data_IF_029008557555
#
_entry.id   IF_029008557555
#
_cell.length_a   1.000
_cell.length_b   1.000
_cell.length_c   1.000
_cell.angle_alpha   90.00
_cell.angle_beta   90.00
_cell.angle_gamma   90.00
#
_symmetry.space_group_name_H-M   'P 1'
#
loop_
_entity.id
_entity.type
_entity.pdbx_description
1 polymer ?
#
# COMPACT_ATOMS: atom_id res chain seq x y z
N UNK A 1 -14.35 3.75 14.10
CA UNK A 1 -13.10 3.98 13.29
C UNK A 1 -13.56 5.65 12.38
N UNK A 2 -12.46 6.18 11.99
CA UNK A 2 -12.57 7.50 11.58
C UNK A 2 -12.35 7.24 10.49
N UNK A 3 -12.99 7.73 9.23
CA UNK A 3 -12.83 7.41 7.68
C UNK A 3 -11.53 8.76 7.49
N UNK A 4 -11.15 7.90 6.04
CA UNK A 4 -10.15 9.01 5.29
C UNK A 4 -10.61 10.36 5.40
N UNK A 5 -9.64 11.38 5.64
CA UNK A 5 -10.23 12.38 5.20
C UNK A 5 -11.24 13.44 6.10
N UNK A 6 -11.81 12.59 6.80
CA UNK A 6 -13.22 12.66 7.42
C UNK A 6 -13.44 14.36 8.29
N UNK A 7 -12.34 14.64 8.77
CA UNK A 7 -12.02 16.47 8.87
C UNK A 7 -11.16 17.27 8.09
N UNK A 8 -10.17 16.51 7.22
CA UNK A 8 -9.40 17.58 6.06
C UNK A 8 -10.02 18.83 5.94
N UNK A 9 -9.39 19.91 6.31
CA UNK A 9 -9.70 21.27 6.03
C UNK A 9 -10.26 21.77 7.04
N UNK A 10 -11.12 21.51 8.09
CA UNK A 10 -11.10 21.69 9.09
C UNK A 10 -10.49 22.69 9.69
N UNK A 11 -10.59 24.25 9.22
CA UNK A 11 -9.62 25.06 9.59
C UNK A 11 -9.74 25.19 10.82
N UNK A 12 -10.89 25.43 11.26
CA UNK A 12 -12.03 26.55 12.41
C UNK A 12 -11.98 25.03 13.69
N UNK A 13 -11.61 24.21 13.05
CA UNK A 13 -11.65 22.76 14.18
C UNK A 13 -10.33 23.28 15.73
N UNK A 14 -10.76 23.47 16.54
CA UNK A 14 -9.69 24.05 17.59
C UNK A 14 -9.24 23.04 18.48
N UNK A 15 -9.96 21.61 18.81
CA UNK A 15 -9.85 20.73 19.82
C UNK A 15 -10.98 19.47 19.08
N UNK A 16 -10.06 18.36 19.46
CA UNK A 16 -10.69 16.96 19.44
C UNK A 16 -10.55 15.87 20.60
N UNK A 17 -11.27 15.39 21.08
CA UNK A 17 -11.88 13.84 21.94
C UNK A 17 -12.38 12.97 21.27
N UNK A 18 -11.01 11.95 20.59
CA UNK A 18 -11.50 10.65 20.12
C UNK A 18 -11.92 9.89 21.38
N UNK A 19 -13.65 9.26 21.09
CA UNK A 19 -13.80 8.32 21.92
C UNK A 19 -13.25 7.21 22.19
N UNK A 20 -13.29 6.12 23.30
CA UNK A 20 -12.48 5.16 23.21
C UNK A 20 -13.37 3.74 22.40
N UNK A 21 -14.36 4.15 21.53
CA UNK A 21 -14.72 3.15 20.60
C UNK A 21 -14.26 3.13 19.49
N UNK A 22 -13.22 4.19 19.07
CA UNK A 22 -12.65 4.31 18.19
C UNK A 22 -10.93 3.43 18.04
N UNK A 23 -10.68 2.65 17.26
CA UNK A 23 -9.31 1.78 16.95
C UNK A 23 -8.78 2.46 16.00
N UNK A 24 -9.32 2.96 14.84
CA UNK A 24 -9.06 3.27 13.52
C UNK A 24 -9.03 4.66 13.58
N UNK A 25 -7.84 5.67 13.24
CA UNK A 25 -7.76 6.58 12.71
C UNK A 25 -7.17 6.74 10.99
N UNK A 26 -8.17 6.92 9.99
CA UNK A 26 -7.86 6.89 8.56
C UNK A 26 -6.97 8.13 8.06
N UNK A 27 -6.20 7.66 6.99
CA UNK A 27 -5.43 8.46 6.06
C UNK A 27 -5.86 10.24 5.95
N UNK A 28 -5.09 11.35 6.15
CA UNK A 28 -5.12 12.46 6.19
C UNK A 28 -6.36 12.87 7.23
N UNK A 29 -6.84 12.18 8.28
CA UNK A 29 -8.27 12.58 8.77
C UNK A 29 -8.36 14.48 9.19
N UNK A 30 -7.27 14.53 9.58
CA UNK A 30 -7.09 16.00 10.10
C UNK A 30 -5.74 16.62 9.80
N UNK A 31 -5.60 16.60 8.82
CA UNK A 31 -4.90 17.24 7.17
C UNK A 31 -5.46 18.55 6.60
N UNK A 32 -4.41 19.68 7.45
CA UNK A 32 -4.87 21.38 7.21
C UNK A 32 -6.06 21.54 8.14
N UNK A 33 -6.04 21.09 9.22
CA UNK A 33 -6.96 21.58 10.94
C UNK A 33 -5.94 22.34 11.32
N UNK A 34 -5.79 23.81 10.67
CA UNK A 34 -4.83 24.78 10.70
C UNK A 34 -5.17 25.16 11.89
N UNK A 35 -6.50 24.75 12.65
CA UNK A 35 -6.25 25.58 14.30
C UNK A 35 -6.38 24.64 14.74
N UNK A 36 -6.26 23.34 14.89
CA UNK A 36 -6.16 21.84 15.73
C UNK A 36 -4.92 21.73 16.79
N UNK A 37 -5.10 22.21 17.68
CA UNK A 37 -3.92 22.45 19.11
C UNK A 37 -4.25 21.78 20.01
N UNK A 38 -5.55 20.46 19.93
CA UNK A 38 -5.33 20.08 21.45
C UNK A 38 -6.24 18.75 20.89
N UNK A 39 -5.56 17.23 20.93
CA UNK A 39 -6.31 16.31 20.57
C UNK A 39 -6.02 14.97 21.41
N UNK A 40 -7.29 14.57 22.30
CA UNK A 40 -6.89 13.47 22.78
C UNK A 40 -7.09 12.22 22.23
N UNK A 41 -6.00 11.21 21.99
CA UNK A 41 -5.62 10.03 21.59
C UNK A 41 -5.96 8.84 22.82
N UNK A 42 -7.15 8.18 22.84
CA UNK A 42 -7.33 6.94 23.96
C UNK A 42 -6.67 5.50 23.31
N UNK A 43 -5.80 5.34 24.18
CA UNK A 43 -4.95 4.06 24.07
C UNK A 43 -6.11 2.50 23.28
N UNK A 44 -7.09 2.90 22.75
CA UNK A 44 -7.92 2.06 21.99
C UNK A 44 -7.55 2.12 21.03
N UNK A 45 -7.40 3.59 20.22
CA UNK A 45 -6.43 3.71 18.51
C UNK A 45 -4.82 2.51 18.86
N UNK A 46 -5.26 1.72 17.62
CA UNK A 46 -4.02 0.55 17.27
C UNK A 46 -3.62 1.28 15.69
N UNK A 47 -4.56 1.70 15.36
CA UNK A 47 -4.10 2.15 13.79
C UNK A 47 -4.02 3.53 13.72
N UNK A 48 -3.46 4.29 12.78
CA UNK A 48 -3.36 5.42 12.10
C UNK A 48 -3.09 5.71 10.89
N UNK A 49 -2.99 6.25 10.27
CA UNK A 49 -2.94 6.57 8.99
C UNK A 49 -2.39 7.20 8.50
N UNK A 50 -1.06 7.58 7.61
CA UNK A 50 -0.78 8.52 7.34
C UNK A 50 -0.90 10.00 7.08
N UNK A 51 -0.40 10.95 7.45
CA UNK A 51 -0.63 12.14 7.53
C UNK A 51 -1.79 12.61 7.98
N UNK A 52 -2.46 11.63 9.13
CA UNK A 52 -3.59 11.77 9.85
C UNK A 52 -3.57 13.49 10.64
N UNK A 53 -2.66 13.88 11.12
CA UNK A 53 -2.08 15.09 11.78
C UNK A 53 -1.21 16.23 10.86
N UNK A 54 -0.88 15.75 9.53
CA UNK A 54 -0.37 17.08 8.87
C UNK A 54 -0.78 18.18 8.77
N UNK A 55 0.06 19.51 8.92
CA UNK A 55 -0.64 20.76 8.89
C UNK A 55 -1.18 21.12 10.04
N UNK A 56 -1.21 20.36 11.25
CA UNK A 56 -1.95 20.95 12.56
C UNK A 56 -0.83 21.32 13.72
N UNK A 57 -1.18 22.66 14.15
CA UNK A 57 -0.17 23.10 15.58
C UNK A 57 -0.36 21.98 16.74
N UNK A 58 -0.83 20.38 16.65
CA UNK A 58 -0.92 19.73 17.34
C UNK A 58 0.40 19.16 16.98
N UNK A 59 0.50 18.77 15.52
CA UNK A 59 1.70 17.93 15.41
C UNK A 59 3.09 18.44 15.32
N UNK A 60 2.81 20.02 15.29
CA UNK A 60 4.09 20.76 15.24
C UNK A 60 4.70 21.13 16.65
N UNK A 61 3.85 21.09 17.69
CA UNK A 61 3.98 21.12 18.88
C UNK A 61 4.82 19.96 19.35
N UNK A 62 3.90 18.66 18.57
CA UNK A 62 4.90 17.45 19.50
C UNK A 62 6.18 17.19 18.62
N UNK A 63 6.82 17.61 17.42
CA UNK A 63 7.92 17.67 16.98
C UNK A 63 8.66 18.48 17.50
N UNK A 64 8.21 19.69 18.16
CA UNK A 64 9.57 20.47 18.75
C UNK A 64 9.51 19.79 20.46
N UNK A 65 8.68 19.11 20.81
CA UNK A 65 8.88 18.33 21.94
C UNK A 65 10.00 16.94 21.84
N UNK A 66 10.01 16.06 20.76
CA UNK A 66 10.63 15.18 20.11
C UNK A 66 10.13 15.11 18.97
N UNK A 67 11.19 14.83 17.99
CA UNK A 67 11.11 14.97 16.42
C UNK A 67 10.69 13.19 15.88
N UNK A 68 10.63 12.38 16.82
CA UNK A 68 10.22 10.98 16.85
C UNK A 68 8.88 11.48 17.36
N UNK A 69 7.53 11.80 17.03
CA UNK A 69 6.38 11.47 17.41
C UNK A 69 5.85 10.07 17.44
N UNK A 70 5.42 9.75 18.34
CA UNK A 70 4.97 8.21 19.11
C UNK A 70 3.92 8.51 20.02
N UNK A 71 2.75 7.70 19.59
CA UNK A 71 1.19 7.85 20.25
C UNK A 71 1.18 6.38 19.99
N UNK A 72 0.64 5.91 21.42
CA UNK A 72 0.36 3.94 21.40
C UNK A 72 1.65 3.20 20.89
N UNK A 73 2.67 3.52 20.56
CA UNK A 73 3.54 2.43 19.86
C UNK A 73 3.52 2.84 18.56
N UNK A 74 2.53 3.72 18.09
CA UNK A 74 3.07 4.04 16.76
C UNK A 74 3.71 5.60 16.39
N UNK A 75 4.58 5.04 15.69
CA UNK A 75 5.67 6.35 15.08
C UNK A 75 4.70 6.88 13.81
N UNK A 76 4.18 7.86 14.15
CA UNK A 76 3.41 9.23 13.08
C UNK A 76 4.34 9.80 12.08
N UNK A 77 5.48 10.31 13.18
CA UNK A 77 6.33 10.95 12.39
C UNK A 77 7.35 11.08 12.95
N UNK A 78 8.47 11.29 12.02
CA UNK A 78 9.72 11.88 12.30
C UNK A 78 10.82 12.60 11.28
N UNK A 79 9.87 13.37 10.54
CA UNK A 79 10.40 14.07 9.14
C UNK A 79 11.12 15.36 9.29
N UNK A 80 11.14 15.86 10.98
CA UNK A 80 11.67 16.87 11.36
C UNK A 80 13.15 16.11 12.20
N UNK A 81 13.26 14.94 12.39
CA UNK A 81 14.07 14.56 13.32
C UNK A 81 15.63 14.68 12.34
N UNK A 82 16.61 15.82 11.97
CA UNK A 82 17.94 15.84 11.83
C UNK A 82 19.27 14.71 11.84
N UNK A 83 18.90 13.84 13.08
CA UNK A 83 19.66 12.68 13.03
C UNK A 83 20.05 12.22 11.81
N UNK A 84 21.55 11.83 11.82
CA UNK A 84 21.70 10.85 10.37
C UNK A 84 21.43 9.64 10.84
N UNK A 85 21.81 8.77 12.12
CA UNK A 85 21.15 7.65 12.03
C UNK A 85 20.24 7.32 13.14
N UNK A 86 19.33 7.41 13.17
CA UNK A 86 17.72 6.84 13.65
C UNK A 86 17.75 5.62 14.28
N UNK A 87 17.70 5.20 15.50
CA UNK A 87 16.95 4.37 16.10
C UNK A 87 16.09 4.08 16.75
N UNK A 88 15.07 3.86 16.23
CA UNK A 88 12.87 3.54 16.41
C UNK A 88 13.07 2.87 17.66
N UNK A 89 12.97 3.02 18.59
CA UNK A 89 12.35 3.01 19.98
C UNK A 89 11.73 1.36 20.25
N UNK A 90 12.14 0.56 20.83
CA UNK A 90 11.96 -0.62 21.09
C UNK A 90 9.68 -1.06 21.61
N UNK A 91 9.18 0.04 22.08
CA UNK A 91 8.19 0.42 22.46
C UNK A 91 6.87 0.60 20.57
N UNK A 92 8.19 0.94 19.84
CA UNK A 92 7.06 1.17 18.65
C UNK A 92 7.16 -0.26 17.76
N UNK A 93 5.32 0.11 17.65
CA UNK A 93 4.78 -1.28 16.76
C UNK A 93 4.56 -0.98 15.69
N UNK A 94 4.38 -0.42 15.12
CA UNK A 94 4.23 0.29 13.67
C UNK A 94 4.89 1.72 13.39
N UNK A 95 4.96 1.73 12.28
CA UNK A 95 5.31 3.33 11.56
C UNK A 95 4.43 3.34 10.29
N UNK A 96 3.93 4.64 10.92
CA UNK A 96 3.11 5.09 9.46
C UNK A 96 3.44 5.47 8.36
N UNK A 97 2.53 5.82 7.49
CA UNK A 97 2.30 5.98 6.36
C UNK A 97 3.39 7.73 6.44
N UNK A 98 4.17 8.38 5.09
CA UNK A 98 4.91 9.22 4.96
C UNK A 98 5.70 9.49 6.63
N UNK A 99 5.85 8.81 7.31
CA UNK A 99 6.34 9.02 8.90
C UNK A 99 7.71 9.61 8.54
N UNK A 100 8.26 9.30 8.23
CA UNK A 100 9.83 9.52 7.51
C UNK A 100 9.83 10.22 5.98
N UNK A 101 9.08 10.81 5.36
CA UNK A 101 9.18 11.23 4.09
C UNK A 101 9.88 12.27 3.57
N UNK A 102 10.78 12.38 2.87
CA UNK A 102 12.13 13.87 2.56
C UNK A 102 13.03 13.30 3.73
N UNK A 103 13.03 12.42 4.69
CA UNK A 103 13.86 12.87 5.92
C UNK A 103 15.36 12.54 4.78
N UNK A 104 16.64 13.41 5.78
CA UNK A 104 17.97 13.12 5.36
C UNK A 104 18.94 12.40 5.95
N UNK A 105 18.28 11.21 6.59
CA UNK A 105 18.77 10.39 7.46
C UNK A 105 19.52 9.74 6.70
N UNK A 106 21.10 8.83 7.03
CA UNK A 106 21.97 7.81 6.57
C UNK A 106 21.04 6.43 6.74
N UNK A 107 21.12 6.34 7.75
CA UNK A 107 20.89 4.53 8.32
C UNK A 107 19.48 5.22 9.51
N UNK A 108 18.90 3.82 9.39
CA UNK A 108 17.78 3.54 10.58
C UNK A 108 18.04 2.09 11.05
N UNK A 109 17.64 1.81 12.41
CA UNK A 109 17.89 0.65 12.85
C UNK A 109 15.96 0.41 13.50
N UNK A 110 15.20 -0.27 12.52
CA UNK A 110 13.94 -0.91 13.32
C UNK A 110 13.67 -1.62 14.05
N UNK A 111 13.19 -1.49 15.45
CA UNK A 111 13.29 -2.83 16.14
C UNK A 111 12.56 -4.06 16.21
N UNK A 112 12.94 -5.03 16.39
CA UNK A 112 11.92 -6.73 16.95
C UNK A 112 10.12 -6.18 16.97
N UNK A 113 10.11 -5.25 17.76
CA UNK A 113 8.81 -4.87 18.24
C UNK A 113 7.93 -4.33 16.84
N UNK A 114 8.11 -3.43 15.55
CA UNK A 114 7.72 -3.31 14.56
C UNK A 114 7.37 -4.26 13.85
N UNK A 115 5.83 -4.64 13.20
CA UNK A 115 5.55 -5.07 12.62
C UNK A 115 4.83 -4.97 11.36
N UNK A 116 4.51 -3.94 11.08
CA UNK A 116 4.17 -2.95 9.79
C UNK A 116 5.02 -1.91 9.86
N UNK A 117 4.85 -1.30 8.61
CA UNK A 117 5.80 -0.37 7.83
C UNK A 117 4.34 0.41 7.07
N UNK A 118 3.74 1.82 6.85
CA UNK A 118 2.86 2.26 6.14
C UNK A 118 3.63 2.92 4.55
N UNK A 119 2.81 2.65 3.99
CA UNK A 119 3.01 3.75 2.73
C UNK A 119 3.84 4.88 2.36
N UNK A 120 4.91 4.85 1.69
CA UNK A 120 5.74 5.86 1.90
C UNK A 120 6.67 6.04 3.06
N UNK A 121 6.41 5.54 4.34
CA UNK A 121 7.54 5.71 5.33
C UNK A 121 8.47 6.31 5.09
N UNK A 122 9.43 5.96 3.93
CA UNK A 122 10.59 6.49 4.04
C UNK A 122 11.09 6.81 2.62
N UNK A 123 10.03 6.68 1.48
CA UNK A 123 9.84 7.55 0.62
C UNK A 123 10.67 8.83 0.36
N UNK A 124 11.79 8.89 -1.21
CA UNK A 124 12.12 10.28 -0.94
C UNK A 124 13.46 10.58 0.21
N UNK A 125 13.97 9.76 0.97
CA UNK A 125 15.14 9.40 1.27
C UNK A 125 15.96 9.19 1.02
N UNK A 126 16.42 10.16 0.08
CA UNK A 126 17.91 10.44 -1.32
C UNK A 126 19.15 10.14 0.04
N UNK A 127 19.54 9.58 0.83
CA UNK A 127 20.83 9.41 1.53
C UNK A 127 20.31 8.38 2.33
N UNK A 128 19.38 8.01 2.12
CA UNK A 128 19.32 6.47 3.23
C UNK A 128 19.80 5.31 2.73
N UNK A 129 20.79 5.01 3.25
CA UNK A 129 22.13 4.22 2.52
C UNK A 129 21.92 2.53 3.83
N UNK A 130 21.76 2.49 4.54
CA UNK A 130 21.23 1.29 5.73
C UNK A 130 20.14 1.33 6.52
N UNK A 131 19.45 0.39 6.41
CA UNK A 131 18.10 0.14 6.69
C UNK A 131 18.41 -1.23 7.29
N UNK A 132 17.99 -1.31 8.71
CA UNK A 132 18.39 -2.73 9.75
C UNK A 132 16.10 -3.07 9.32
N UNK A 133 16.21 -4.03 8.84
CA UNK A 133 14.44 -4.52 9.14
C UNK A 133 14.67 -5.42 9.31
N UNK A 134 13.70 -6.07 10.77
CA UNK A 134 13.76 -7.56 11.60
C UNK A 134 12.74 -8.49 10.69
N UNK A 135 12.52 -9.39 11.22
CA UNK A 135 11.80 -10.60 10.61
C UNK A 135 10.16 -10.47 11.09
N UNK A 136 10.20 -9.80 11.82
CA UNK A 136 8.65 -9.06 12.55
C UNK A 136 7.89 -8.23 11.71
N UNK A 137 8.84 -7.41 10.71
CA UNK A 137 7.72 -7.29 9.94
C UNK A 137 7.41 -7.63 8.67
N UNK A 138 6.20 -7.59 8.56
CA UNK A 138 4.97 -8.62 7.71
C UNK A 138 4.16 -7.94 6.83
N UNK A 139 4.09 -6.72 7.07
CA UNK A 139 3.44 -5.73 6.28
C UNK A 139 4.27 -4.58 5.78
N UNK A 140 4.31 -4.54 4.53
CA UNK A 140 4.87 -3.32 3.66
C UNK A 140 3.82 -2.83 3.41
N UNK A 141 3.89 -1.32 3.52
CA UNK A 141 2.30 -0.08 2.24
C UNK A 141 3.12 0.01 0.99
N UNK A 142 2.11 0.93 0.20
CA UNK A 142 3.20 1.18 -0.98
C UNK A 142 4.21 1.95 -1.28
N UNK A 143 5.23 1.52 -1.60
CA UNK A 143 6.45 2.66 -2.03
C UNK A 143 6.95 3.02 -1.24
N UNK A 144 7.18 2.05 -0.06
CA UNK A 144 8.21 2.35 1.18
C UNK A 144 9.42 3.27 0.84
N UNK A 145 10.18 1.94 -0.16
CA UNK A 145 11.66 2.72 0.36
C UNK A 145 12.27 3.43 -1.37
N UNK A 146 10.68 4.06 -2.14
CA UNK A 146 10.96 4.84 -3.41
C UNK A 146 12.03 6.20 -3.11
N UNK A 147 12.51 5.88 -4.32
CA UNK A 147 13.98 7.10 -4.01
C UNK A 147 14.70 7.13 -2.96
N UNK A 148 15.07 6.04 -2.60
CA UNK A 148 16.22 6.23 -1.44
C UNK A 148 17.46 5.35 -2.03
N UNK A 149 18.56 5.55 -2.05
CA UNK A 149 19.58 5.19 -2.10
C UNK A 149 19.44 3.92 -1.34
N UNK A 150 19.41 3.21 -0.35
CA UNK A 150 18.75 1.77 0.18
C UNK A 150 18.58 0.97 -1.32
N UNK A 151 17.43 1.29 -1.69
CA UNK A 151 16.54 0.07 -2.57
C UNK A 151 17.45 0.74 -3.94
N UNK A 152 17.82 1.68 -4.37
CA UNK A 152 18.52 1.86 -5.60
C UNK A 152 19.93 0.74 -5.49
N UNK A 153 20.91 0.76 -4.47
CA UNK A 153 21.50 -0.19 -4.28
C UNK A 153 21.38 -2.01 -4.40
N UNK A 154 20.09 -1.89 -4.08
CA UNK A 154 19.09 -3.48 -3.97
C UNK A 154 19.03 -3.83 -5.35
N UNK A 155 18.34 -2.74 -6.34
CA UNK A 155 18.23 -3.22 -7.80
C UNK A 155 19.53 -3.74 -8.67
N UNK A 156 20.74 -3.08 -8.40
CA UNK A 156 21.83 -3.92 -8.75
C UNK A 156 22.48 -5.38 -8.17
N UNK A 157 21.78 -5.70 -7.16
CA UNK A 157 22.17 -7.15 -6.68
C UNK A 157 20.62 -8.17 -7.45
N UNK A 158 19.72 -7.20 -7.36
CA UNK A 158 18.32 -8.21 -7.77
C UNK A 158 17.16 -7.09 -8.04
N UNK A 159 16.90 -7.06 -9.47
CA UNK A 159 16.12 -5.92 -9.67
C UNK A 159 14.19 -6.65 -8.71
N UNK A 160 14.15 -7.16 -8.04
CA UNK A 160 13.36 -7.52 -7.51
C UNK A 160 13.81 -7.78 -5.92
N UNK A 161 12.94 -6.83 -5.19
CA UNK A 161 13.74 -6.62 -3.60
C UNK A 161 12.90 -7.24 -2.93
N UNK A 162 12.82 -7.91 -2.32
CA UNK A 162 12.31 -9.28 -1.34
C UNK A 162 12.90 -9.31 0.07
N UNK A 163 11.91 -8.85 0.94
CA UNK A 163 12.32 -8.71 2.42
C UNK A 163 10.88 -9.54 3.02
N UNK A 164 11.80 -10.41 3.86
CA UNK A 164 10.91 -11.56 5.13
C UNK A 164 10.15 -12.31 3.94
N UNK A 165 10.17 -12.80 2.99
CA UNK A 165 9.49 -13.13 2.08
C UNK A 165 7.87 -12.36 1.09
N UNK A 166 8.31 -11.04 1.25
CA UNK A 166 7.24 -9.99 0.92
C UNK A 166 8.06 -9.19 -0.29
N UNK A 167 7.76 -9.52 -1.72
CA UNK A 167 8.50 -8.58 -2.48
C UNK A 167 7.60 -7.40 -2.83
N UNK A 168 8.61 -6.33 -1.75
CA UNK A 168 8.44 -4.84 -1.84
C UNK A 168 8.48 -3.98 -2.94
N UNK A 169 9.25 -3.86 -3.60
CA UNK A 169 9.88 -3.16 -4.49
C UNK A 169 10.11 -4.22 -5.77
N UNK A 170 10.69 -3.22 -6.67
CA UNK A 170 11.18 -3.67 -8.07
C UNK A 170 11.66 -2.33 -9.09
N UNK A 171 13.01 -2.91 -10.07
CA UNK A 171 13.49 -2.15 -10.85
C UNK A 171 12.43 -1.57 -11.62
N UNK A 172 11.94 -0.84 -12.11
CA UNK A 172 11.30 -0.77 -13.35
C UNK A 172 11.86 -0.49 -14.54
N UNK A 173 13.22 -0.56 -14.28
CA UNK A 173 13.99 -0.15 -16.24
C UNK A 173 14.39 -1.97 -15.74
N UNK A 174 14.62 -2.65 -15.08
CA UNK A 174 15.09 -3.88 -15.50
C UNK A 174 13.51 -4.67 -15.56
N UNK A 175 12.32 -4.16 -15.15
CA UNK A 175 11.54 -5.36 -15.29
C UNK A 175 10.89 -5.12 -16.78
N UNK A 176 11.17 -5.95 -17.46
CA UNK A 176 11.12 -6.42 -18.93
C UNK A 176 10.21 -7.41 -19.75
N UNK A 177 9.36 -7.53 -20.52
CA UNK A 177 9.06 -8.88 -20.93
C UNK A 177 8.37 -9.61 -19.90
N UNK A 178 8.77 -10.72 -20.14
CA UNK A 178 8.45 -12.16 -18.72
C UNK A 178 9.22 -11.75 -17.85
N UNK A 179 8.55 -11.25 -16.46
CA UNK A 179 9.07 -11.17 -15.07
C UNK A 179 8.49 -13.01 -14.55
N UNK A 180 9.02 -12.69 -13.93
CA UNK A 180 8.75 -14.18 -12.73
C UNK A 180 9.35 -13.97 -11.27
N UNK A 181 8.30 -13.94 -10.21
CA UNK A 181 8.68 -14.06 -9.03
C UNK A 181 9.07 -15.33 -8.81
N UNK A 182 10.00 -15.50 -7.81
CA UNK A 182 10.76 -16.40 -7.50
C UNK A 182 9.62 -16.93 -6.43
N UNK A 183 9.93 -18.40 -6.22
CA UNK A 183 9.02 -19.67 -5.04
C UNK A 183 9.66 -18.94 -3.65
N UNK A 184 8.20 -18.91 -2.81
CA UNK A 184 8.36 -18.57 -1.49
C UNK A 184 8.27 -17.27 -0.97
N UNK A 185 8.22 -16.66 -2.16
CA UNK A 185 7.27 -15.18 -1.62
C UNK A 185 5.81 -14.89 -1.56
N UNK A 186 5.52 -14.48 -0.56
CA UNK A 186 4.32 -14.96 0.53
C UNK A 186 3.02 -13.72 0.03
N UNK A 187 3.48 -12.64 -0.69
CA UNK A 187 2.81 -11.23 -0.30
C UNK A 187 3.98 -10.40 -1.72
N UNK A 188 3.10 -9.74 -2.51
CA UNK A 188 3.80 -8.80 -3.07
C UNK A 188 2.91 -7.08 -2.55
N UNK A 189 3.57 -6.48 -2.08
CA UNK A 189 3.41 -5.49 -1.17
C UNK A 189 2.76 -4.04 -2.24
N UNK A 190 2.07 -3.30 -1.58
CA UNK A 190 1.24 -1.78 -2.35
C UNK A 190 2.28 -1.45 -3.00
N UNK A 191 1.86 -1.19 -4.54
CA UNK A 191 2.89 -0.32 -5.64
C UNK A 191 3.99 -0.90 -5.96
N UNK A 192 4.10 -2.48 -5.67
CA UNK A 192 5.38 -2.84 -6.07
C UNK A 192 5.70 -2.93 -7.60
N UNK A 193 4.73 -3.27 -8.29
CA UNK A 193 4.85 -3.49 -10.12
C UNK A 193 4.59 -2.38 -10.57
N UNK A 194 3.91 -1.20 -9.43
CA UNK A 194 3.48 0.21 -10.13
C UNK A 194 4.28 0.86 -11.36
N UNK A 195 3.83 0.98 -12.50
CA UNK A 195 4.38 1.69 -14.23
C UNK A 195 5.43 0.52 -14.38
N UNK A 196 5.38 -0.54 -14.51
CA UNK A 196 6.57 -1.53 -15.00
C UNK A 196 5.77 -1.74 -16.47
N UNK A 197 6.47 -0.69 -17.41
CA UNK A 197 5.68 -0.20 -18.56
C UNK A 197 6.19 -1.31 -19.29
N UNK A 198 7.32 -2.04 -19.28
CA UNK A 198 7.86 -2.50 -19.92
C UNK A 198 7.71 -4.18 -20.07
N UNK A 199 6.50 -4.68 -18.80
CA UNK A 199 6.32 -5.66 -18.44
C UNK A 199 4.87 -6.02 -19.40
N UNK A 200 5.38 -7.32 -20.11
CA UNK A 200 4.39 -7.70 -20.73
C UNK A 200 3.90 -9.08 -20.38
N UNK A 201 4.16 -9.70 -19.41
CA UNK A 201 3.77 -10.97 -18.80
C UNK A 201 4.26 -10.98 -17.38
N UNK A 202 3.43 -11.26 -16.26
CA UNK A 202 4.11 -11.88 -15.42
C UNK A 202 3.57 -13.45 -14.39
N UNK A 203 4.57 -13.75 -13.89
CA UNK A 203 4.52 -15.48 -13.26
C UNK A 203 4.60 -15.01 -12.02
N UNK A 204 3.49 -15.50 -11.36
CA UNK A 204 3.14 -15.13 -9.60
C UNK A 204 3.22 -16.69 -9.04
N UNK A 205 3.52 -16.77 -8.79
CA UNK A 205 4.15 -18.14 -7.72
C UNK A 205 2.94 -18.53 -6.75
N UNK A 206 2.15 -19.99 -6.68
CA UNK A 206 1.20 -20.20 -5.99
C UNK A 206 1.43 -19.74 -4.21
N UNK A 207 2.79 -20.17 -3.76
CA UNK A 207 2.98 -19.14 -2.12
C UNK A 207 2.49 -17.95 -2.01
N UNK A 208 2.12 -16.90 -3.34
CA UNK A 208 1.18 -15.75 -3.16
C UNK A 208 0.23 -15.63 -3.01
N UNK A 209 -0.26 -15.23 -1.45
CA UNK A 209 -1.78 -14.85 -0.70
C UNK A 209 -2.30 -13.65 -0.70
N UNK A 210 -1.36 -12.61 -1.02
CA UNK A 210 -1.81 -11.36 -0.83
C UNK A 210 -1.01 -10.76 -1.73
N UNK A 211 -2.07 -9.62 -2.77
CA UNK A 211 -1.23 -8.66 -3.63
C UNK A 211 -2.50 -7.20 -3.09
N UNK A 212 -1.24 -6.55 -2.46
CA UNK A 212 -1.58 -4.92 -1.94
C UNK A 212 -1.89 -4.15 -3.04
N UNK A 213 -2.83 -2.82 -2.74
CA UNK A 213 -3.16 -1.96 -3.15
C UNK A 213 -2.41 -1.33 -4.47
N UNK A 214 -3.01 -1.03 -5.54
CA UNK A 214 -1.63 -0.28 -6.63
C UNK A 214 -0.50 -1.28 -7.06
N UNK A 215 -0.86 -2.78 -6.85
CA UNK A 215 0.60 -3.88 -6.86
C UNK A 215 1.14 -3.24 -8.67
N UNK A 216 -0.02 -3.48 -9.31
CA UNK A 216 0.47 -3.18 -10.73
C UNK A 216 -0.27 -2.01 -11.81
N UNK A 217 -0.58 -1.06 -10.63
CA UNK A 217 -0.94 0.06 -11.02
C UNK A 217 -0.43 1.30 -12.02
N UNK A 218 -0.89 0.89 -13.30
CA UNK A 218 -0.02 1.36 -14.75
C UNK A 218 1.05 0.74 -15.20
N UNK A 219 1.15 -0.58 -15.49
CA UNK A 219 1.52 -1.54 -16.14
C UNK A 219 0.67 -1.49 -17.30
N UNK A 220 1.17 -0.97 -17.97
CA UNK A 220 0.23 0.05 -19.44
C UNK A 220 0.83 -1.58 -19.93
N UNK A 221 1.70 -2.25 -20.65
CA UNK A 221 2.12 -2.74 -21.75
C UNK A 221 1.66 -4.66 -21.26
N UNK A 222 1.30 -4.74 -19.78
CA UNK A 222 0.94 -6.19 -19.34
C UNK A 222 -0.56 -6.60 -20.02
N UNK A 223 -0.38 -8.12 -20.97
CA UNK A 223 -1.08 -8.47 -21.54
C UNK A 223 -2.07 -9.45 -20.94
N UNK A 224 -1.69 -10.27 -20.02
CA UNK A 224 -2.31 -11.28 -19.52
C UNK A 224 -1.42 -11.46 -17.84
N UNK A 225 -2.76 -11.86 -16.86
CA UNK A 225 -2.25 -11.99 -15.09
C UNK A 225 -3.15 -13.14 -15.18
N UNK A 226 -2.48 -14.18 -13.75
CA UNK A 226 -3.03 -15.18 -12.94
C UNK A 226 -2.87 -15.11 -11.58
N UNK A 227 -4.27 -14.76 -10.99
CA UNK A 227 -3.74 -14.31 -9.60
C UNK A 227 -4.01 -15.90 -8.91
N UNK A 228 -3.18 -15.96 -8.09
CA UNK A 228 -3.07 -17.38 -7.30
C UNK A 228 -4.26 -17.90 -6.46
N UNK A 229 -4.21 -18.55 -6.61
CA UNK A 229 -5.41 -19.19 -5.51
C UNK A 229 -5.72 -18.99 -3.95
N UNK A 230 -3.92 -18.92 -3.58
CA UNK A 230 -3.86 -18.14 -1.88
C UNK A 230 -5.09 -16.69 -1.84
N UNK A 231 -5.20 -16.07 -2.93
CA UNK A 231 -5.77 -14.47 -2.28
C UNK A 231 -6.90 -14.57 -2.64
N UNK A 232 -7.31 -13.58 -1.72
CA UNK A 232 -8.88 -13.73 -1.18
C UNK A 232 -9.78 -12.02 -1.86
N UNK A 233 -8.61 -11.13 -1.74
CA UNK A 233 -9.07 -10.11 -2.36
C UNK A 233 -8.44 -9.50 -3.46
N UNK A 234 -8.81 -8.06 -4.29
CA UNK A 234 -7.77 -7.78 -5.33
C UNK A 234 -8.65 -6.22 -4.77
N UNK A 235 -7.04 -5.41 -3.93
CA UNK A 235 -7.92 -4.46 -3.50
C UNK A 235 -7.71 -3.43 -4.31
N UNK A 236 -7.81 -1.93 -3.92
CA UNK A 236 -7.78 -0.74 -4.27
C UNK A 236 -6.83 -0.64 -5.73
N UNK A 237 -7.32 -0.22 -6.94
CA UNK A 237 -6.43 0.56 -8.01
C UNK A 237 -5.44 -0.56 -8.36
N UNK A 238 -5.63 -1.87 -8.31
CA UNK A 238 -4.53 -3.30 -8.58
C UNK A 238 -3.91 -3.57 -9.58
N UNK A 239 -5.02 -3.01 -10.61
CA UNK A 239 -4.37 -2.69 -11.92
C UNK A 239 -4.85 -1.64 -12.62
N UNK A 240 -5.21 -0.84 -11.89
CA UNK A 240 -5.75 0.47 -12.33
C UNK A 240 -4.91 1.01 -13.89
N UNK A 241 -4.99 1.21 -14.66
CA UNK A 241 -4.79 2.16 -15.98
C UNK A 241 -3.85 0.87 -16.99
N UNK A 242 -4.18 -0.54 -16.38
CA UNK A 242 -3.36 -1.82 -17.33
C UNK A 242 -3.90 -1.47 -18.73
N UNK A 243 -3.47 -0.74 -19.77
CA UNK A 243 -4.52 -0.40 -20.66
C UNK A 243 -4.55 -1.64 -21.70
N UNK A 244 -3.18 -2.39 -21.50
CA UNK A 244 -3.28 -3.26 -22.58
C UNK A 244 -3.59 -4.90 -21.76
N UNK A 245 -4.00 -4.52 -21.07
CA UNK A 245 -4.35 -6.16 -20.47
C UNK A 245 -5.61 -6.62 -20.99
N UNK A 246 -5.83 -7.53 -21.50
CA UNK A 246 -7.02 -8.34 -22.54
C UNK A 246 -7.45 -9.58 -21.67
N UNK A 247 -6.53 -9.90 -20.51
CA UNK A 247 -7.62 -10.96 -19.60
C UNK A 247 -6.89 -11.19 -18.96
N UNK A 248 -7.44 -11.77 -18.08
CA UNK A 248 -7.59 -12.18 -16.11
C UNK A 248 -7.86 -13.31 -15.53
N UNK A 249 -6.92 -14.24 -15.00
CA UNK A 249 -7.66 -15.24 -14.55
C UNK A 249 -7.94 -15.03 -13.41
N UNK A 250 -9.04 -15.18 -12.78
CA UNK A 250 -9.01 -14.86 -11.27
C UNK A 250 -9.61 -16.25 -10.37
N UNK A 251 -9.40 -16.40 -9.21
CA UNK A 251 -9.20 -18.04 -8.44
C UNK A 251 -10.78 -17.67 -7.74
N UNK A 252 -11.27 -18.95 -7.37
CA UNK A 252 -12.75 -18.81 -6.38
C UNK A 252 -12.47 -18.29 -5.19
N UNK A 253 -11.00 -18.54 -4.89
CA UNK A 253 -10.59 -17.76 -3.30
C UNK A 253 -11.57 -16.25 -3.22
N UNK A 254 -11.51 -15.31 -4.61
CA UNK A 254 -11.31 -14.53 -4.09
C UNK A 254 -12.70 -13.77 -4.15
N UNK A 255 -12.89 -13.02 -3.15
CA UNK A 255 -14.76 -13.01 -2.47
C UNK A 255 -14.66 -11.31 -2.61
N UNK A 256 -13.65 -10.60 -3.11
CA UNK A 256 -13.64 -8.83 -2.73
C UNK A 256 -13.13 -8.04 -3.73
N UNK A 257 -13.43 -7.58 -4.55
CA UNK A 257 -12.77 -6.46 -5.53
C UNK A 257 -12.78 -5.09 -5.31
N UNK A 258 -11.98 -4.40 -4.64
CA UNK A 258 -11.83 -3.16 -3.85
C UNK A 258 -12.61 -2.00 -5.33
N UNK A 259 -12.22 -0.56 -5.06
CA UNK A 259 -12.45 0.35 -5.63
C UNK A 259 -11.50 0.68 -6.83
N UNK A 260 -12.08 0.82 -8.18
CA UNK A 260 -10.99 1.29 -9.23
C UNK A 260 -10.02 0.47 -9.60
N UNK A 261 -10.33 -1.02 -9.08
CA UNK A 261 -9.11 -1.76 -9.96
C UNK A 261 -8.97 -1.92 -10.72
N UNK A 262 -10.16 -1.98 -12.40
CA UNK A 262 -9.75 -2.59 -13.58
C UNK A 262 -10.21 -0.97 -14.27
N UNK A 263 -10.29 0.11 -13.58
CA UNK A 263 -10.25 1.78 -13.90
C UNK A 263 -9.55 1.76 -15.44
N UNK A 264 -9.65 1.77 -16.12
CA UNK A 264 -8.53 2.54 -17.67
C UNK A 264 -8.04 1.33 -18.10
N UNK A 265 -8.67 -0.32 -17.70
CA UNK A 265 -8.17 -1.66 -18.40
C UNK A 265 -9.17 -1.77 -19.68
N UNK A 266 -8.96 -0.71 -20.62
CA UNK A 266 -9.27 -0.57 -21.97
C UNK A 266 -9.57 -1.73 -22.72
N UNK A 267 -8.93 -2.67 -22.72
CA UNK A 267 -8.68 -3.26 -23.64
C UNK A 267 -9.19 -4.93 -23.06
N UNK A 268 -9.48 -5.10 -21.66
CA UNK A 268 -10.41 -6.34 -20.37
C UNK A 268 -11.13 -6.95 -21.48
N UNK A 269 -11.09 -7.84 -22.21
CA UNK A 269 -12.33 -8.45 -22.76
C UNK A 269 -12.65 -9.69 -21.99
N UNK A 270 -11.63 -10.46 -21.62
CA UNK A 270 -11.76 -12.24 -21.22
C UNK A 270 -11.64 -11.93 -19.35
N UNK A 271 -12.61 -12.46 -18.68
CA UNK A 271 -11.75 -12.95 -17.48
C UNK A 271 -12.37 -14.36 -17.02
N UNK A 272 -10.97 -15.04 -16.85
CA UNK A 272 -11.64 -16.62 -16.69
C UNK A 272 -11.69 -16.74 -14.88
N UNK A 273 -12.92 -17.06 -14.51
CA UNK A 273 -13.46 -17.58 -13.18
C UNK A 273 -12.95 -18.79 -12.77
N UNK A 274 -12.29 -19.12 -11.83
CA UNK A 274 -12.22 -20.72 -11.51
C UNK A 274 -13.73 -21.08 -10.81
N UNK A 275 -14.41 -20.84 -10.24
CA UNK A 275 -15.92 -20.85 -9.60
C UNK A 275 -16.99 -20.94 -10.47
N UNK A 276 -17.91 -21.20 -10.19
CA UNK A 276 -19.17 -21.22 -10.87
C UNK A 276 -19.87 -19.48 -10.73
N UNK A 277 -20.91 -19.46 -11.92
CA UNK A 277 -22.06 -18.38 -11.81
C UNK A 277 -22.27 -17.61 -10.59
N UNK A 278 -22.75 -19.02 -9.30
CA UNK A 278 -22.92 -17.88 -8.70
C UNK A 278 -22.35 -17.70 -7.23
N UNK A 279 -21.03 -17.94 -7.06
CA UNK A 279 -20.17 -17.67 -6.70
C UNK A 279 -19.06 -16.16 -7.12
N UNK A 280 -19.11 -16.27 -8.72
CA UNK A 280 -18.73 -14.89 -8.82
C UNK A 280 -19.88 -13.78 -8.56
N UNK A 281 -21.44 -14.41 -8.51
CA UNK A 281 -22.34 -13.17 -8.19
C UNK A 281 -22.23 -12.83 -6.87
N UNK A 282 -21.85 -13.22 -5.86
CA UNK A 282 -21.39 -13.71 -4.97
C UNK A 282 -20.64 -12.31 -4.33
N UNK A 283 -19.17 -12.57 -5.37
CA UNK A 283 -17.87 -11.49 -5.15
C UNK A 283 -18.96 -10.15 -4.66
N UNK A 284 -17.94 -9.17 -3.40
CA UNK A 284 -18.72 -8.04 -3.45
C UNK A 284 -17.31 -7.01 -3.95
N UNK A 285 -18.11 -6.78 -4.85
CA UNK A 285 -17.48 -5.67 -6.18
C UNK A 285 -17.92 -4.21 -5.49
N UNK A 286 -16.89 -3.21 -5.52
CA UNK A 286 -17.04 -1.89 -4.93
C UNK A 286 -16.92 -1.11 -6.22
N UNK A 287 -18.12 -0.16 -6.14
CA UNK A 287 -17.72 0.69 -7.54
C UNK A 287 -18.13 -0.11 -8.81
N UNK A 288 -19.05 -1.35 -9.52
CA UNK A 288 -19.08 -1.71 -10.23
C UNK A 288 -20.61 -1.43 -11.11
N UNK A 289 -21.51 -0.12 -10.36
CA UNK A 289 -22.29 0.01 -11.02
C UNK A 289 -22.38 1.12 -11.74
N UNK A 290 -20.99 1.86 -11.32
CA UNK A 290 -21.06 3.09 -12.88
C UNK A 290 -21.07 2.49 -14.30
N UNK A 291 -21.62 3.54 -14.79
CA UNK A 291 -21.84 3.93 -16.30
C UNK A 291 -20.88 4.65 -16.66
N UNK A 292 -19.78 5.21 -15.99
CA UNK A 292 -18.32 6.29 -16.12
C UNK A 292 -17.35 4.94 -16.11
N UNK A 293 -15.85 5.56 -16.82
CA UNK A 293 -15.05 4.81 -16.96
C UNK A 293 -14.09 4.38 -15.75
N UNK A 294 -15.00 5.17 -14.42
CA UNK A 294 -14.05 5.37 -13.53
C UNK A 294 -14.28 4.62 -12.53
N UNK A 295 -14.78 3.17 -12.88
CA UNK A 295 -14.73 2.29 -11.81
C UNK A 295 -14.62 1.05 -12.31
N UNK A 296 -14.86 -0.01 -11.53
CA UNK A 296 -14.45 -1.86 -12.23
C UNK A 296 -15.47 -1.84 -13.93
N UNK A 297 -15.86 -1.02 -14.25
CA UNK A 297 -16.91 -0.65 -15.35
C UNK A 297 -16.29 -2.03 -16.60
N UNK A 298 -15.01 -2.12 -16.75
CA UNK A 298 -14.19 -2.68 -17.97
C UNK A 298 -14.03 -4.44 -17.18
N UNK A 299 -14.53 -4.73 -16.04
CA UNK A 299 -14.38 -6.20 -15.35
C UNK A 299 -16.14 -6.56 -15.65
N UNK A 300 -17.15 -5.37 -15.22
CA UNK A 300 -18.61 -5.54 -15.24
C UNK A 300 -18.88 -6.11 -16.53
N UNK A 301 -18.46 -5.63 -17.58
CA UNK A 301 -18.59 -5.46 -19.12
C UNK A 301 -17.82 -6.73 -19.91
N UNK A 302 -16.82 -7.12 -19.45
CA UNK A 302 -16.06 -8.25 -19.81
C UNK A 302 -16.70 -9.81 -20.11
N UNK A 303 -16.51 -10.27 -20.79
CA UNK A 303 -17.36 -11.68 -21.27
C UNK A 303 -16.56 -12.50 -19.98
N UNK A 304 -17.15 -13.13 -19.24
CA UNK A 304 -16.88 -13.96 -18.02
C UNK A 304 -16.75 -15.70 -18.63
N UNK A 305 -15.68 -16.11 -18.52
CA UNK A 305 -15.83 -17.69 -18.67
C UNK A 305 -15.73 -18.68 -17.53
N UNK A 306 -16.60 -19.60 -17.38
CA UNK A 306 -16.42 -20.30 -16.08
C UNK A 306 -15.83 -21.44 -15.90
N UNK A 307 -15.67 -22.27 -14.93
CA UNK A 307 -14.70 -23.20 -15.25
C UNK A 307 -15.77 -24.61 -15.24
N UNK A 308 -16.43 -24.82 -15.78
CA UNK A 308 -17.63 -25.41 -16.09
C UNK A 308 -18.18 -25.14 -17.87
N UNK A 309 -17.50 -24.57 -18.31
CA UNK A 309 -17.77 -24.00 -19.63
C UNK A 309 -19.46 -23.17 -20.29
N UNK A 310 -19.82 -22.26 -19.15
CA UNK A 310 -20.79 -21.95 -19.07
C UNK A 310 -20.24 -20.24 -19.17
#
# INVERSE_FOLDING_TARGET
NIGDRSFAGCENLTSVIIPNSVANIGYSVFDGCTSLAEITIPSSVTSIGGNAFVNTPWLAARQEENPLVIVNGILLDGTTCTDEEIVIPNDVTSICGFAFWENHMTSVVIPDSVTSIGSYAFSDCGNLKNITIPDSVTFFGESVFTNTAWVTYRYDENPLVIINHILVDVDRDQCSGKVTIPDGVTSIAGGAFAYCNQMTEISIPDSVNSIGSFAFNGCMTLKEIAIPEGVTSIDEATFYGCYSLTSISIPKSVTFIGEVVFCNCMNLSDVYYAGTPEQWNAIAITGGNSTDNYDNYFLVTAAIHFADGT
#
